data_IF_952066020656
#
_entry.id   IF_952066020656
#
_cell.length_a   1.000
_cell.length_b   1.000
_cell.length_c   1.000
_cell.angle_alpha   90.00
_cell.angle_beta   90.00
_cell.angle_gamma   90.00
#
_symmetry.space_group_name_H-M   'P 1'
#
loop_
_entity.id
_entity.type
_entity.pdbx_description
1 polymer ?
#
# COMPACT_ATOMS: atom_id res chain seq x y z
N UNK A 1 23.74 -5.39 6.20
CA UNK A 1 22.43 -4.50 6.92
C UNK A 1 21.10 -4.97 6.03
N UNK A 2 20.73 -5.16 7.11
CA UNK A 2 19.28 -5.76 7.24
C UNK A 2 18.31 -4.57 6.37
N UNK A 3 17.75 -4.63 5.48
CA UNK A 3 16.61 -3.67 5.07
C UNK A 3 15.61 -3.95 5.71
N UNK A 4 14.85 -4.79 6.21
CA UNK A 4 13.65 -4.71 6.80
C UNK A 4 13.60 -5.50 8.29
N UNK A 5 14.47 -4.60 9.40
CA UNK A 5 14.54 -5.23 10.67
C UNK A 5 12.84 -5.42 11.27
N UNK A 6 12.54 -4.57 10.76
CA UNK A 6 11.01 -5.51 11.81
C UNK A 6 10.28 -5.93 11.31
N UNK A 7 10.23 -7.16 10.01
CA UNK A 7 9.80 -7.61 9.13
C UNK A 7 8.69 -8.83 9.70
N UNK A 8 7.75 -9.22 10.21
CA UNK A 8 7.51 -10.33 10.68
C UNK A 8 7.84 -11.40 10.30
N UNK A 9 8.13 -12.66 11.09
CA UNK A 9 8.66 -14.01 10.76
C UNK A 9 7.27 -14.76 10.39
N UNK A 10 8.01 -15.57 9.39
CA UNK A 10 7.08 -16.17 8.29
C UNK A 10 6.60 -17.38 9.58
N UNK A 11 4.85 -17.61 8.82
CA UNK A 11 4.27 -18.72 9.34
C UNK A 11 3.81 -19.58 8.15
N UNK A 12 3.82 -21.13 8.67
CA UNK A 12 3.12 -21.69 7.88
C UNK A 12 1.97 -21.40 6.80
N UNK A 13 1.17 -20.78 7.00
CA UNK A 13 0.25 -19.64 6.17
C UNK A 13 0.67 -18.60 5.55
N UNK A 14 1.74 -18.05 6.07
CA UNK A 14 2.39 -16.75 5.52
C UNK A 14 3.93 -16.62 5.48
N UNK A 15 4.15 -16.49 4.02
CA UNK A 15 5.70 -16.25 3.98
C UNK A 15 6.22 -15.05 3.43
N UNK A 16 6.67 -14.17 4.48
CA UNK A 16 7.71 -12.75 4.16
C UNK A 16 8.67 -12.85 3.87
N UNK A 17 8.98 -13.74 3.04
CA UNK A 17 10.44 -14.00 2.08
C UNK A 17 10.61 -12.86 0.85
N UNK A 18 11.82 -13.14 0.58
CA UNK A 18 11.94 -11.82 -0.79
C UNK A 18 10.89 -11.54 -1.96
N UNK A 19 10.46 -12.60 -2.10
CA UNK A 19 9.49 -13.34 -3.30
C UNK A 19 8.26 -11.89 -2.56
N UNK A 20 7.56 -12.29 -1.35
CA UNK A 20 6.37 -11.44 -0.90
C UNK A 20 6.69 -9.73 -0.77
N UNK A 21 7.72 -9.77 -0.34
CA UNK A 21 8.27 -8.47 -0.51
C UNK A 21 8.64 -7.56 -2.20
N UNK A 22 9.16 -8.44 -3.27
CA UNK A 22 8.76 -8.04 -4.39
C UNK A 22 7.72 -7.90 -5.46
N UNK A 23 6.62 -8.87 -4.89
CA UNK A 23 5.45 -8.57 -5.18
C UNK A 23 4.65 -7.62 -4.45
N UNK A 24 5.16 -6.98 -3.25
CA UNK A 24 4.09 -6.17 -2.78
C UNK A 24 5.05 -4.86 -3.57
N UNK A 25 6.36 -4.55 -3.42
CA UNK A 25 6.59 -3.53 -4.65
C UNK A 25 6.51 -3.69 -5.86
N UNK A 26 5.92 -4.64 -6.25
CA UNK A 26 5.59 -4.75 -7.92
C UNK A 26 4.00 -3.98 -7.64
N UNK A 27 3.28 -4.33 -7.17
CA UNK A 27 1.90 -3.75 -6.74
C UNK A 27 2.03 -2.36 -6.84
N UNK A 28 2.84 -1.75 -5.99
CA UNK A 28 3.13 -0.16 -5.95
C UNK A 28 3.65 0.32 -7.11
N UNK A 29 5.04 -0.64 -7.84
CA UNK A 29 4.70 0.36 -8.58
C UNK A 29 4.32 0.26 -10.15
N UNK A 30 3.29 -0.84 -10.04
CA UNK A 30 2.11 -1.24 -10.86
C UNK A 30 1.24 0.41 -10.71
N UNK A 31 0.66 0.23 -9.35
CA UNK A 31 -0.62 1.44 -8.95
C UNK A 31 0.13 3.05 -9.39
N UNK A 32 1.54 3.13 -8.91
CA UNK A 32 2.26 4.50 -9.24
C UNK A 32 2.15 4.85 -11.13
N UNK A 33 2.93 3.18 -11.84
CA UNK A 33 2.55 3.95 -13.08
C UNK A 33 1.27 3.94 -13.88
N UNK A 34 0.14 2.94 -13.17
CA UNK A 34 -1.42 3.93 -13.71
C UNK A 34 -2.05 5.68 -13.53
N UNK A 35 -0.79 5.64 -12.13
CA UNK A 35 -1.30 7.49 -12.02
C UNK A 35 -0.21 8.22 -12.84
N UNK A 36 0.66 7.64 -13.55
CA UNK A 36 1.24 8.43 -14.10
C UNK A 36 1.17 8.24 -15.51
N UNK A 37 -0.01 7.78 -15.90
CA UNK A 37 -0.60 7.35 -17.50
C UNK A 37 -2.31 7.92 -17.22
N UNK A 38 -2.32 8.24 -15.81
CA UNK A 38 -3.46 8.92 -15.93
C UNK A 38 -5.13 7.98 -15.54
N UNK A 39 -4.87 6.73 -15.28
CA UNK A 39 -5.54 5.60 -15.17
C UNK A 39 -6.20 5.84 -14.27
N UNK A 40 -7.84 5.46 -14.13
CA UNK A 40 -8.92 5.54 -13.19
C UNK A 40 -8.03 4.55 -12.01
N UNK A 41 -8.28 5.07 -11.02
CA UNK A 41 -7.57 4.08 -9.72
C UNK A 41 -8.71 3.38 -8.64
N UNK A 42 -10.19 4.05 -8.87
CA UNK A 42 -10.82 4.09 -7.82
C UNK A 42 -11.89 3.12 -8.48
N UNK A 43 -12.04 2.83 -9.78
CA UNK A 43 -12.60 1.59 -10.04
C UNK A 43 -11.78 0.16 -10.45
N UNK A 44 -13.07 -1.08 -10.90
CA UNK A 44 -12.97 -2.31 -11.22
C UNK A 44 -13.86 -2.39 -12.58
N UNK A 45 -13.11 -2.03 -13.82
CA UNK A 45 -13.95 -2.03 -14.43
C UNK A 45 -15.01 -0.66 -14.47
N UNK A 46 -16.77 -0.64 -14.54
CA UNK A 46 -17.30 -0.17 -14.86
C UNK A 46 -18.09 0.59 -13.13
N UNK A 47 -17.61 -0.45 -12.22
CA UNK A 47 -17.56 -0.52 -10.39
C UNK A 47 -16.79 0.16 -10.01
N UNK A 48 -17.53 1.36 -9.23
CA UNK A 48 -16.66 2.07 -8.05
C UNK A 48 -15.82 0.95 -6.95
N UNK A 49 -14.64 1.03 -6.55
CA UNK A 49 -13.81 -0.13 -5.62
C UNK A 49 -12.26 0.62 -5.53
N UNK A 50 -12.71 1.17 -4.10
CA UNK A 50 -11.64 1.49 -3.76
C UNK A 50 -10.40 0.75 -3.32
N UNK A 51 -10.89 -0.48 -3.14
CA UNK A 51 -9.67 -1.45 -2.72
C UNK A 51 -8.35 -1.84 -2.87
N UNK A 52 -8.50 -1.44 -4.47
CA UNK A 52 -6.75 -1.30 -4.69
C UNK A 52 -6.01 -0.38 -4.45
N UNK A 53 -6.85 0.56 -4.21
CA UNK A 53 -6.02 2.11 -3.63
C UNK A 53 -5.68 1.74 -2.17
N UNK A 54 -6.63 1.19 -1.52
CA UNK A 54 -6.40 0.84 0.19
C UNK A 54 -5.25 -0.08 0.29
N UNK A 55 -5.61 -0.76 -0.54
CA UNK A 55 -4.21 -2.25 -0.23
C UNK A 55 -2.93 -1.99 -0.96
N UNK A 56 -2.94 -0.80 -1.55
CA UNK A 56 -1.69 -0.27 -2.10
C UNK A 56 -1.25 0.83 -0.72
N UNK A 57 -1.66 1.69 -0.38
CA UNK A 57 -1.46 2.50 0.77
C UNK A 57 -0.96 1.52 2.27
N UNK A 58 -1.99 0.40 1.99
CA UNK A 58 -1.75 -0.52 3.70
C UNK A 58 -0.28 -0.92 2.99
N UNK A 59 0.52 -1.34 1.73
CA UNK A 59 1.83 -1.81 1.80
C UNK A 59 2.57 -1.20 2.04
N UNK A 60 2.04 -0.12 1.76
CA UNK A 60 3.59 1.21 1.44
C UNK A 60 3.66 1.21 3.40
N UNK A 61 2.62 1.32 4.08
CA UNK A 61 3.11 1.33 5.44
C UNK A 61 3.49 0.08 6.58
N UNK A 62 3.36 -0.97 5.69
CA UNK A 62 3.54 -2.13 6.27
C UNK A 62 5.05 -1.81 5.50
N UNK A 63 5.51 -2.02 4.45
CA UNK A 63 7.40 -1.68 4.23
C UNK A 63 8.26 -0.50 4.88
N UNK A 64 7.21 0.40 5.13
CA UNK A 64 8.33 1.34 5.76
C UNK A 64 8.12 0.86 7.29
N UNK A 65 7.29 0.11 7.76
CA UNK A 65 7.47 -0.25 9.54
C UNK A 65 8.30 -1.13 9.40
N UNK A 66 8.75 -1.89 8.02
CA UNK A 66 9.13 -3.43 8.74
C UNK A 66 10.83 -2.39 7.87
N UNK A 67 11.43 -1.48 7.54
CA UNK A 67 12.12 -1.13 7.22
C UNK A 67 12.44 0.04 8.49
N UNK A 68 11.82 -0.17 9.97
CA UNK A 68 11.90 1.18 11.32
C UNK A 68 11.93 2.29 10.77
N UNK A 69 11.24 2.68 9.75
CA UNK A 69 10.60 4.34 9.78
C UNK A 69 9.92 4.80 10.28
N UNK A 70 9.78 5.30 11.41
CA UNK A 70 8.66 6.07 11.85
C UNK A 70 7.88 6.85 11.14
N UNK A 71 6.78 5.72 10.61
CA UNK A 71 5.66 5.87 9.99
C UNK A 71 4.58 7.15 10.39
N UNK A 72 4.63 7.44 11.95
CA UNK A 72 3.71 8.56 12.31
C UNK A 72 4.09 9.94 11.91
N UNK A 73 5.79 9.87 12.10
CA UNK A 73 6.29 11.37 11.50
C UNK A 73 6.21 11.25 10.21
N UNK A 74 6.68 10.18 8.96
CA UNK A 74 6.44 10.83 8.11
C UNK A 74 5.32 10.61 7.26
N UNK A 75 3.82 10.19 8.11
CA UNK A 75 2.60 10.54 7.55
C UNK A 75 1.81 11.65 8.24
N UNK A 76 2.38 12.09 9.07
CA UNK A 76 1.95 13.29 10.59
C UNK A 76 1.29 14.80 9.45
N UNK A 77 2.04 14.91 8.15
CA UNK A 77 1.92 16.02 7.35
C UNK A 77 0.53 15.61 6.25
N UNK A 78 0.06 14.33 5.92
CA UNK A 78 -0.59 14.01 5.04
C UNK A 78 -1.89 13.15 5.98
N UNK A 79 -1.93 13.19 7.31
CA UNK A 79 -3.09 12.80 7.81
C UNK A 79 -3.57 11.50 7.03
N UNK A 80 -4.60 11.23 7.25
CA UNK A 80 -5.47 9.81 6.94
C UNK A 80 -6.28 10.10 5.79
N UNK A 81 -6.08 11.14 4.95
CA UNK A 81 -6.52 11.65 3.63
C UNK A 81 -6.68 10.55 2.88
N UNK A 82 -6.48 9.49 2.16
CA UNK A 82 -6.13 8.42 1.56
C UNK A 82 -7.45 7.57 1.65
N UNK A 83 -7.46 7.30 2.99
CA UNK A 83 -8.56 6.66 3.23
C UNK A 83 -9.83 7.06 3.28
N UNK A 84 -9.88 8.51 3.86
CA UNK A 84 -10.70 9.68 3.82
C UNK A 84 -11.53 9.70 2.45
N UNK A 85 -10.79 10.13 1.65
CA UNK A 85 -11.09 10.18 0.50
C UNK A 85 -11.83 8.85 -0.43
N UNK A 86 -11.21 7.88 0.22
CA UNK A 86 -11.64 6.12 -0.19
C UNK A 86 -13.36 6.33 0.16
N UNK A 87 -13.61 6.79 1.38
CA UNK A 87 -14.89 6.68 2.25
C UNK A 87 -15.57 7.28 1.71
N UNK A 88 -14.92 8.66 1.03
CA UNK A 88 -16.24 9.32 0.19
C UNK A 88 -16.53 8.98 -0.64
N UNK A 89 -15.34 8.41 -1.39
CA UNK A 89 -15.76 7.59 -3.01
C UNK A 89 -16.97 6.40 -2.76
N UNK A 90 -16.56 5.68 -1.64
CA UNK A 90 -17.57 4.27 -1.04
C UNK A 90 -19.02 5.09 -1.05
N UNK A 91 -19.05 5.87 -0.31
CA UNK A 91 -20.63 7.23 -0.22
C UNK A 91 -21.27 7.10 -1.69
N UNK A 92 -20.80 7.76 -2.56
CA UNK A 92 -21.15 8.10 -3.84
C UNK A 92 -21.94 7.41 -4.79
#
# INVERSE_FOLDING_TARGET
MKVFPKKPKSTPSVQYNQKWIFRELSNINNFRNRLAHHEPICFKGAIKDTGYARNIYQSIFELLNYMDVDTASVFSHFSDQVIAVCDEIDKL
#
